data_IF_252461562473
#
_entry.id   IF_252461562473
#
_cell.length_a   1.000
_cell.length_b   1.000
_cell.length_c   1.000
_cell.angle_alpha   90.00
_cell.angle_beta   90.00
_cell.angle_gamma   90.00
#
_symmetry.space_group_name_H-M   'P 1'
#
loop_
_entity.id
_entity.type
_entity.pdbx_description
1 polymer ?
#
# COMPACT_ATOMS: atom_id res chain seq x y z
N UNK A 1 4.56 -30.10 15.99
CA UNK A 1 4.39 -28.41 16.74
C UNK A 1 3.49 -27.88 15.92
N UNK A 2 2.97 -26.89 15.75
CA UNK A 2 2.33 -25.70 14.78
C UNK A 2 3.77 -24.56 14.94
N UNK A 3 3.95 -23.99 13.59
CA UNK A 3 4.46 -23.33 13.30
C UNK A 3 3.77 -21.48 13.18
N UNK A 4 4.23 -20.23 12.67
CA UNK A 4 3.31 -19.56 12.52
C UNK A 4 4.27 -18.40 11.55
N UNK A 5 4.94 -18.70 10.86
CA UNK A 5 5.68 -17.52 10.08
C UNK A 5 5.35 -16.06 9.84
N UNK A 6 5.71 -15.02 10.42
CA UNK A 6 5.34 -13.77 9.61
C UNK A 6 5.82 -13.89 8.42
N UNK A 7 5.16 -12.54 7.30
CA UNK A 7 5.49 -12.15 6.19
C UNK A 7 5.07 -11.37 5.88
N UNK A 8 5.64 -10.51 5.12
CA UNK A 8 5.19 -9.18 4.39
C UNK A 8 5.00 -9.70 2.85
N UNK A 9 3.60 -9.45 2.47
CA UNK A 9 3.22 -9.47 1.27
C UNK A 9 2.55 -8.47 0.73
N UNK A 10 3.18 -8.39 -0.91
CA UNK A 10 2.95 -7.00 -1.80
C UNK A 10 3.11 -7.35 -3.40
N UNK A 11 1.98 -7.01 -3.49
CA UNK A 11 1.40 -6.47 -5.20
C UNK A 11 0.25 -6.34 -5.13
N UNK A 12 -0.20 -4.70 -5.70
CA UNK A 12 -1.47 -4.12 -6.24
C UNK A 12 -2.03 -4.83 -7.22
N UNK A 13 -3.41 -5.24 -6.88
CA UNK A 13 -3.94 -6.54 -7.22
C UNK A 13 -5.58 -6.11 -7.29
N UNK A 14 -5.94 -5.40 -8.12
CA UNK A 14 -7.44 -4.80 -8.55
C UNK A 14 -8.38 -5.73 -8.17
N UNK A 15 -9.66 -5.43 -8.10
CA UNK A 15 -10.66 -6.38 -8.33
C UNK A 15 -10.71 -6.49 -9.30
N UNK A 16 -11.19 -7.77 -10.43
CA UNK A 16 -11.41 -7.79 -11.69
C UNK A 16 -12.69 -7.26 -12.12
N UNK A 17 -13.30 -6.64 -13.04
CA UNK A 17 -14.49 -6.01 -13.29
C UNK A 17 -14.60 -6.45 -14.72
N UNK A 18 -15.75 -6.00 -15.94
CA UNK A 18 -15.85 -6.03 -16.89
C UNK A 18 -15.14 -5.65 -18.08
N UNK A 19 -14.09 -4.44 -17.33
CA UNK A 19 -12.58 -3.87 -18.18
C UNK A 19 -12.12 -4.94 -17.68
N UNK A 20 -11.58 -5.62 -17.43
CA UNK A 20 -9.85 -6.62 -17.10
C UNK A 20 -11.07 -7.81 -18.34
N UNK A 21 -12.31 -8.00 -17.99
CA UNK A 21 -12.07 -9.12 -19.10
C UNK A 21 -12.34 -9.17 -20.24
N UNK A 22 -12.96 -7.59 -20.89
CA UNK A 22 -12.53 -7.15 -22.39
C UNK A 22 -11.63 -7.06 -22.68
N UNK A 23 -10.20 -6.90 -21.77
CA UNK A 23 -8.89 -6.24 -22.13
C UNK A 23 -8.29 -7.92 -22.53
N UNK A 24 -8.70 -8.60 -21.93
CA UNK A 24 -8.17 -10.27 -21.89
C UNK A 24 -9.19 -10.40 -23.38
N UNK A 25 -9.95 -10.63 -23.78
CA UNK A 25 -10.48 -10.47 -24.59
C UNK A 25 -10.02 -10.35 -26.21
N UNK A 26 -10.26 -8.88 -25.61
CA UNK A 26 -9.68 -7.70 -26.91
C UNK A 26 -8.14 -8.12 -27.59
N UNK A 27 -7.27 -8.25 -26.20
CA UNK A 27 -6.05 -8.08 -26.38
C UNK A 27 -4.86 -9.31 -27.17
N UNK A 28 -5.74 -10.33 -26.40
CA UNK A 28 -5.40 -11.79 -26.07
C UNK A 28 -6.39 -13.08 -26.73
N UNK A 29 -6.98 -12.36 -27.02
CA UNK A 29 -8.42 -13.67 -27.54
C UNK A 29 -9.07 -14.46 -26.81
N UNK A 30 -8.94 -14.55 -25.44
CA UNK A 30 -8.61 -15.78 -24.45
C UNK A 30 -9.91 -14.82 -23.41
N UNK A 31 -10.92 -15.53 -23.70
CA UNK A 31 -11.92 -15.81 -22.42
C UNK A 31 -11.79 -16.24 -20.99
N UNK A 32 -11.38 -15.56 -20.48
CA UNK A 32 -11.84 -16.36 -18.95
C UNK A 32 -12.35 -15.49 -18.26
N UNK A 33 -13.49 -16.13 -17.31
CA UNK A 33 -14.34 -15.44 -16.47
C UNK A 33 -14.37 -15.07 -15.27
N UNK A 34 -13.04 -15.12 -14.83
CA UNK A 34 -12.28 -14.18 -13.83
C UNK A 34 -10.72 -14.17 -13.90
N UNK A 35 -10.46 -13.28 -14.57
CA UNK A 35 -8.85 -13.18 -14.83
C UNK A 35 -8.10 -12.47 -13.58
N UNK A 36 -7.20 -11.89 -13.19
CA UNK A 36 -6.90 -11.61 -12.20
C UNK A 36 -5.47 -10.71 -12.72
N UNK A 37 -5.75 -9.33 -12.86
CA UNK A 37 -5.06 -8.47 -12.80
C UNK A 37 -4.03 -8.15 -12.00
N UNK A 38 -2.80 -7.48 -12.12
CA UNK A 38 -1.98 -7.34 -11.39
C UNK A 38 -0.68 -6.35 -11.64
N UNK A 39 0.11 -5.19 -11.04
CA UNK A 39 0.99 -4.70 -11.38
C UNK A 39 2.33 -5.45 -11.81
N UNK A 40 2.94 -5.27 -12.33
CA UNK A 40 4.50 -6.24 -12.61
C UNK A 40 5.28 -6.19 -11.26
N UNK A 41 5.36 -5.04 -10.03
CA UNK A 41 6.23 -5.70 -8.91
C UNK A 41 5.49 -6.33 -8.19
N UNK A 42 5.99 -7.60 -7.23
CA UNK A 42 5.75 -7.87 -6.38
C UNK A 42 7.29 -8.28 -5.93
N UNK A 43 6.53 -8.48 -4.11
CA UNK A 43 7.42 -8.99 -3.06
C UNK A 43 6.73 -9.27 -1.67
N UNK A 44 8.00 -10.52 -1.39
CA UNK A 44 7.47 -11.51 -0.88
C UNK A 44 8.82 -11.54 0.15
N UNK A 45 8.60 -11.14 1.20
CA UNK A 45 9.38 -11.48 2.41
C UNK A 45 8.96 -12.41 3.51
N UNK A 46 9.63 -13.66 3.89
CA UNK A 46 9.29 -14.13 5.26
C UNK A 46 10.14 -15.06 6.05
N UNK A 47 9.51 -15.05 7.61
CA UNK A 47 10.35 -15.85 8.14
C UNK A 47 10.57 -17.33 8.11
N UNK A 48 11.73 -17.79 8.14
CA UNK A 48 11.90 -19.43 7.55
C UNK A 48 12.05 -20.54 8.93
N UNK A 49 10.87 -19.89 9.18
CA UNK A 49 10.07 -21.26 9.98
C UNK A 49 8.82 -21.85 10.00
N UNK A 50 9.28 -23.37 9.68
CA UNK A 50 8.23 -24.21 8.74
C UNK A 50 8.74 -25.73 9.00
N UNK A 51 7.22 -26.25 9.87
CA UNK A 51 8.08 -27.49 10.68
C UNK A 51 7.96 -28.88 9.90
N UNK A 52 7.59 -28.74 8.87
CA UNK A 52 7.09 -29.86 7.37
C UNK A 52 7.99 -29.90 6.58
N UNK A 53 8.94 -28.53 6.08
CA UNK A 53 9.55 -28.61 5.17
C UNK A 53 9.03 -26.96 4.28
N UNK A 54 9.45 -26.77 3.34
CA UNK A 54 8.67 -25.64 2.49
C UNK A 54 9.18 -26.03 1.19
N UNK A 55 8.45 -25.30 0.09
CA UNK A 55 9.17 -25.07 -1.41
C UNK A 55 10.23 -24.25 -0.97
N UNK A 56 11.26 -24.35 -2.25
CA UNK A 56 12.70 -23.20 -2.65
C UNK A 56 12.37 -21.95 -3.46
N UNK A 57 11.45 -21.25 -2.56
CA UNK A 57 10.52 -20.32 -3.12
C UNK A 57 11.25 -18.85 -3.45
N UNK A 58 12.90 -19.25 -2.46
CA UNK A 58 14.14 -18.36 -2.64
C UNK A 58 14.85 -18.08 -4.06
N UNK A 59 14.10 -19.84 -4.97
CA UNK A 59 14.62 -19.46 -6.04
C UNK A 59 13.77 -18.46 -7.08
N UNK A 60 12.36 -18.49 -6.62
CA UNK A 60 11.49 -17.24 -7.27
C UNK A 60 11.63 -16.41 -6.93
N UNK A 61 12.64 -15.95 -6.09
CA UNK A 61 12.59 -14.10 -5.76
C UNK A 61 11.84 -14.39 -4.32
N UNK A 62 11.61 -15.15 -3.68
CA UNK A 62 11.22 -14.80 -2.15
C UNK A 62 12.66 -14.89 -1.24
N UNK A 63 12.10 -13.61 -0.60
CA UNK A 63 13.02 -13.18 0.53
C UNK A 63 12.99 -14.05 2.33
N UNK A 64 13.83 -14.80 2.27
CA UNK A 64 13.48 -15.44 3.35
C UNK A 64 14.66 -14.25 4.46
N UNK A 65 14.00 -14.15 5.83
CA UNK A 65 14.51 -13.35 6.85
C UNK A 65 14.26 -14.12 8.38
N UNK A 66 15.29 -13.56 9.26
CA UNK A 66 15.07 -13.65 10.41
C UNK A 66 13.98 -13.24 10.98
N UNK A 67 13.80 -11.65 10.65
CA UNK A 67 12.70 -11.16 11.61
C UNK A 67 11.99 -10.25 10.32
N UNK A 68 11.10 -10.36 10.14
CA UNK A 68 10.20 -9.46 8.82
C UNK A 68 9.68 -8.09 9.43
N UNK A 69 9.03 -7.91 10.85
CA UNK A 69 8.98 -6.46 11.43
C UNK A 69 9.45 -5.66 10.82
N UNK A 70 10.32 -5.30 10.70
CA UNK A 70 10.94 -3.70 9.66
C UNK A 70 10.57 -3.33 8.05
N UNK A 71 10.59 -4.44 7.42
CA UNK A 71 9.57 -4.88 6.22
C UNK A 71 8.47 -4.28 5.97
N UNK A 72 7.53 -5.16 7.42
CA UNK A 72 6.54 -5.45 7.09
C UNK A 72 5.91 -3.86 7.85
N UNK A 73 6.62 -2.88 8.37
CA UNK A 73 6.41 -1.79 9.27
C UNK A 73 6.65 -1.05 7.97
N UNK A 74 7.74 -0.52 7.46
CA UNK A 74 7.96 -0.21 6.22
C UNK A 74 7.11 0.12 4.95
N UNK A 75 6.31 -1.56 4.97
CA UNK A 75 4.96 -1.30 3.97
C UNK A 75 3.98 -0.91 4.16
N UNK A 76 3.61 -1.08 5.69
CA UNK A 76 2.54 -0.74 6.58
C UNK A 76 2.34 1.10 6.45
N UNK A 77 3.34 1.46 6.54
CA UNK A 77 3.49 2.76 7.11
C UNK A 77 3.71 3.53 5.67
N UNK A 78 4.73 3.09 4.46
CA UNK A 78 4.71 3.90 2.98
C UNK A 78 3.82 3.73 2.46
N UNK A 79 3.36 2.48 2.16
CA UNK A 79 2.48 2.10 0.97
C UNK A 79 1.16 2.14 1.29
N UNK A 80 0.97 1.45 2.54
CA UNK A 80 -0.55 1.41 3.00
C UNK A 80 -1.13 2.78 3.78
N UNK A 81 -0.23 3.73 4.41
CA UNK A 81 -0.23 4.60 4.90
C UNK A 81 -0.72 5.95 3.70
N UNK A 82 0.58 5.76 2.31
CA UNK A 82 0.20 6.20 1.29
C UNK A 82 -0.98 6.08 0.50
N UNK A 83 -1.60 4.83 0.04
CA UNK A 83 -2.99 4.67 0.06
C UNK A 83 -3.93 5.58 0.46
N UNK A 84 -3.90 5.36 1.92
CA UNK A 84 -5.28 6.17 2.79
C UNK A 84 -4.83 7.84 2.66
N UNK A 85 -3.96 8.23 2.53
CA UNK A 85 -3.46 9.92 2.21
C UNK A 85 -4.15 9.94 1.09
N UNK A 86 -3.82 9.52 -0.29
CA UNK A 86 -4.20 9.78 -1.53
C UNK A 86 -6.06 9.41 -1.85
N UNK A 87 -6.20 8.22 -0.67
CA UNK A 87 -7.94 7.93 -0.76
C UNK A 87 -8.96 8.76 -0.29
N UNK A 88 -8.78 9.55 0.64
CA UNK A 88 -9.95 10.35 1.34
C UNK A 88 -9.60 11.68 0.41
N UNK A 89 -9.27 12.58 0.04
CA UNK A 89 -9.05 13.98 -0.75
C UNK A 89 -9.39 13.57 -2.13
N UNK A 90 -8.79 12.55 -2.63
CA UNK A 90 -9.39 11.91 -4.15
C UNK A 90 -10.73 11.18 -4.18
N UNK A 91 -11.24 11.23 -2.91
CA UNK A 91 -12.59 10.85 -3.08
C UNK A 91 -13.47 11.79 -2.81
N UNK A 92 -13.18 12.96 -2.04
CA UNK A 92 -13.99 14.28 -1.29
C UNK A 92 -14.01 14.79 -2.90
N UNK A 93 -13.01 14.79 -3.91
CA UNK A 93 -12.70 15.26 -5.22
C UNK A 93 -13.61 14.59 -6.34
N UNK A 94 -14.25 13.59 -6.01
CA UNK A 94 -14.93 12.40 -6.76
C UNK A 94 -14.07 11.69 -8.21
N UNK A 95 -12.43 11.63 -7.55
CA UNK A 95 -12.00 11.39 -8.89
C UNK A 95 -11.79 9.49 -8.41
N UNK A 96 -11.73 9.33 -9.74
CA UNK A 96 -12.46 7.52 -9.93
C UNK A 96 -11.34 6.72 -9.30
N UNK A 97 -9.73 6.67 -9.84
CA UNK A 97 -8.98 6.56 -10.03
C UNK A 97 -7.36 6.85 -9.12
N UNK A 98 -7.11 6.09 -8.96
CA UNK A 98 -6.10 6.36 -7.93
C UNK A 98 -4.79 7.22 -9.22
N UNK A 99 -4.53 6.89 -10.26
CA UNK A 99 -3.39 7.36 -10.89
C UNK A 99 -4.10 8.57 -11.40
N UNK A 100 -5.32 8.91 -11.29
CA UNK A 100 -6.03 9.95 -11.55
C UNK A 100 -5.79 10.79 -10.55
N UNK A 101 -5.73 10.62 -9.31
CA UNK A 101 -5.39 11.12 -7.75
C UNK A 101 -3.87 11.51 -7.94
N UNK A 102 -2.95 10.85 -8.32
CA UNK A 102 -1.82 11.26 -8.58
C UNK A 102 -1.30 12.05 -9.38
N UNK A 103 -2.26 12.78 -10.27
CA UNK A 103 -2.11 13.28 -11.07
C UNK A 103 -2.67 14.94 -10.58
N UNK A 104 -3.68 14.82 -9.77
CA UNK A 104 -3.99 16.08 -8.47
C UNK A 104 -2.85 16.71 -7.98
N UNK A 105 -2.59 18.29 -8.18
CA UNK A 105 -1.30 18.54 -7.74
C UNK A 105 -1.74 18.61 -6.07
N UNK A 106 -2.71 18.81 -5.92
CA UNK A 106 -3.04 18.92 -4.40
C UNK A 106 -2.81 17.10 -3.17
N UNK A 107 -3.45 16.28 -3.90
CA UNK A 107 -3.34 15.46 -3.58
C UNK A 107 -1.81 14.63 -3.91
N UNK A 108 -1.12 14.72 -4.68
CA UNK A 108 0.09 14.21 -4.47
C UNK A 108 1.15 15.26 -3.73
N UNK A 109 0.75 16.83 -3.49
CA UNK A 109 1.65 17.60 -2.73
C UNK A 109 1.49 17.33 -1.26
N UNK A 110 0.37 17.19 -0.89
CA UNK A 110 -0.42 15.85 0.22
C UNK A 110 0.56 14.38 0.77
N UNK A 111 0.33 13.82 0.27
CA UNK A 111 1.07 12.16 -0.04
C UNK A 111 2.62 12.87 -0.04
N UNK A 112 2.99 13.71 -0.83
CA UNK A 112 4.80 13.67 -0.41
C UNK A 112 5.30 14.26 0.95
N UNK A 113 4.76 15.38 0.85
CA UNK A 113 4.75 16.38 2.12
C UNK A 113 4.13 15.34 3.94
N UNK A 114 3.20 14.31 3.28
CA UNK A 114 3.03 13.96 4.76
C UNK A 114 4.39 12.44 4.95
N UNK A 115 4.67 11.45 3.38
CA UNK A 115 5.54 10.56 3.85
C UNK A 115 6.76 11.38 4.05
N UNK A 116 7.23 12.47 3.65
CA UNK A 116 8.58 13.26 4.23
C UNK A 116 8.95 13.61 5.40
N UNK A 117 8.09 14.26 6.25
CA UNK A 117 8.00 14.96 7.30
C UNK A 117 7.13 14.18 8.03
N UNK A 118 6.39 13.49 8.21
CA UNK A 118 5.60 12.34 9.26
C UNK A 118 5.79 10.71 9.55
N UNK A 119 5.95 10.30 8.08
CA UNK A 119 5.51 8.89 8.21
C UNK A 119 7.29 8.33 8.26
N UNK A 120 8.06 8.57 6.97
CA UNK A 120 9.43 7.78 6.67
C UNK A 120 10.41 8.18 8.13
N UNK A 121 10.39 9.38 8.50
CA UNK A 121 11.14 9.65 9.54
C UNK A 121 11.00 8.50 11.27
N UNK A 122 9.75 7.57 11.03
CA UNK A 122 8.87 6.99 11.66
C UNK A 122 9.28 5.53 11.75
N UNK A 123 10.23 4.97 10.30
CA UNK A 123 10.26 3.67 9.95
C UNK A 123 11.68 3.40 10.18
N UNK A 124 11.94 2.28 11.21
CA UNK A 124 13.50 2.17 11.26
C UNK A 124 14.45 1.53 10.17
N UNK A 125 15.26 1.51 10.48
CA UNK A 125 16.34 0.99 9.23
C UNK A 125 15.94 -0.51 8.61
N UNK A 126 15.62 -0.80 7.48
CA UNK A 126 15.15 -2.01 6.61
C UNK A 126 16.73 -2.65 6.11
N UNK A 127 16.80 -3.61 6.58
CA UNK A 127 18.58 -4.42 5.77
C UNK A 127 18.13 -4.42 4.46
N UNK A 128 18.96 -3.80 3.68
CA UNK A 128 19.54 -3.41 2.25
C UNK A 128 18.67 -2.23 1.20
N UNK A 129 17.86 -2.04 2.46
CA UNK A 129 16.73 -0.67 1.83
C UNK A 129 17.38 0.38 2.33
N UNK A 130 17.27 1.46 0.95
CA UNK A 130 16.88 2.90 0.91
C UNK A 130 15.27 3.45 1.25
N UNK A 131 15.02 4.05 1.83
CA UNK A 131 13.55 4.65 2.09
C UNK A 131 12.92 5.50 1.15
N UNK A 132 13.80 6.53 0.62
CA UNK A 132 13.72 7.39 -0.47
C UNK A 132 13.38 6.30 -1.47
N UNK A 133 14.30 5.39 -1.95
CA UNK A 133 14.40 4.55 -3.30
C UNK A 133 12.60 3.98 -2.98
N UNK A 134 12.69 3.67 -1.78
CA UNK A 134 10.99 2.39 -1.67
C UNK A 134 10.29 3.52 -1.86
N UNK A 135 9.88 4.80 -1.38
CA UNK A 135 8.88 5.73 -1.30
C UNK A 135 8.57 6.25 -3.03
N UNK A 136 10.06 6.61 -3.71
CA UNK A 136 9.70 7.13 -5.36
C UNK A 136 9.16 5.45 -6.08
N UNK A 137 9.46 4.35 -5.69
CA UNK A 137 9.10 3.32 -6.41
C UNK A 137 7.64 3.54 -5.78
N UNK A 138 6.67 3.38 -5.36
CA UNK A 138 5.31 3.43 -4.40
C UNK A 138 4.88 4.33 -5.22
N UNK A 139 5.03 5.61 -5.25
CA UNK A 139 5.06 7.04 -6.13
C UNK A 139 4.61 6.66 -7.50
N UNK A 140 6.09 6.21 -8.24
CA UNK A 140 5.44 5.32 -9.78
C UNK A 140 4.49 4.55 -9.47
N UNK A 141 4.30 3.41 -8.46
CA UNK A 141 3.37 2.12 -8.20
C UNK A 141 2.23 3.04 -8.60
N UNK A 142 1.64 3.69 -7.76
CA UNK A 142 0.39 4.65 -7.56
C UNK A 142 -0.09 5.18 -8.75
N UNK A 143 0.99 5.65 -8.78
CA UNK A 143 0.64 6.65 -10.89
C UNK A 143 0.71 5.63 -11.85
N UNK A 144 0.40 4.26 -11.60
CA UNK A 144 0.18 3.83 -13.24
C UNK A 144 -0.66 3.35 -13.93
N UNK A 145 -1.52 3.95 -14.58
CA UNK A 145 -2.52 3.64 -15.19
C UNK A 145 -3.01 2.63 -15.06
N UNK A 146 -2.25 1.71 -15.52
CA UNK A 146 -2.78 0.06 -16.19
C UNK A 146 -3.16 -0.60 -15.10
N UNK A 147 -2.74 -0.25 -14.15
CA UNK A 147 -3.85 -0.99 -13.05
C UNK A 147 -5.33 -0.57 -12.94
N UNK A 148 -5.28 0.67 -13.42
CA UNK A 148 -6.75 0.60 -13.11
C UNK A 148 -7.47 0.62 -11.98
N UNK A 149 -6.74 0.97 -10.25
CA UNK A 149 -6.90 0.43 -9.26
C UNK A 149 -7.99 1.98 -8.92
N UNK A 150 -8.82 1.84 -7.94
CA UNK A 150 -10.13 2.75 -7.80
C UNK A 150 -9.81 3.06 -6.34
N UNK A 151 -10.53 4.57 -6.15
CA UNK A 151 -10.20 5.43 -4.94
C UNK A 151 -11.03 4.95 -3.96
N UNK A 152 -12.81 4.23 -4.32
CA UNK A 152 -13.48 3.57 -4.02
C UNK A 152 -12.75 2.51 -3.50
N UNK A 153 -11.97 2.07 -3.88
CA UNK A 153 -11.44 0.35 -3.16
C UNK A 153 -10.54 1.09 -1.90
N UNK A 154 -9.75 2.05 -2.33
CA UNK A 154 -8.61 2.58 -1.11
C UNK A 154 -9.50 2.98 0.34
N UNK A 155 -10.65 3.87 -0.63
CA UNK A 155 -11.62 4.15 1.27
C UNK A 155 -12.61 2.84 1.32
N UNK A 156 -12.47 1.94 0.89
CA UNK A 156 -13.32 0.94 1.31
C UNK A 156 -12.66 0.38 3.17
N UNK A 157 -13.46 -0.18 3.64
CA UNK A 157 -12.90 -0.78 5.09
C UNK A 157 -12.09 0.51 5.95
N UNK A 158 -11.83 1.33 5.48
CA UNK A 158 -10.99 2.54 6.55
C UNK A 158 -10.97 2.19 8.12
N UNK A 159 -12.83 1.61 8.79
CA UNK A 159 -12.52 1.11 10.14
C UNK A 159 -11.38 0.37 10.65
N UNK A 160 -11.20 -0.42 9.61
CA UNK A 160 -9.95 -1.39 9.83
C UNK A 160 -8.69 -1.43 9.18
N UNK A 161 -8.83 -0.39 8.79
CA UNK A 161 -7.24 0.59 8.04
C UNK A 161 -6.32 1.01 8.73
N UNK A 162 -7.40 2.43 9.57
CA UNK A 162 -6.60 3.57 9.74
C UNK A 162 -5.97 3.14 11.00
N UNK A 163 -6.79 2.11 12.10
CA UNK A 163 -5.58 1.29 13.21
C UNK A 163 -4.30 0.80 13.12
N UNK A 164 -4.53 0.52 11.63
CA UNK A 164 -3.13 -0.24 11.26
C UNK A 164 -2.17 0.42 10.73
N UNK A 165 -2.41 1.46 9.72
CA UNK A 165 -2.11 2.04 9.15
C UNK A 165 -1.56 3.56 9.63
N UNK A 166 -2.48 4.45 10.09
CA UNK A 166 -2.58 5.95 10.25
C UNK A 166 -2.02 5.80 12.03
N UNK A 167 -3.11 5.05 12.88
CA UNK A 167 -2.98 6.02 13.93
C UNK A 167 -2.15 5.09 14.74
N UNK A 168 -1.20 3.71 14.14
CA UNK A 168 0.57 3.85 15.12
C UNK A 168 1.30 4.78 14.69
N UNK A 169 1.40 5.55 13.59
CA UNK A 169 2.12 6.46 12.93
C UNK A 169 1.74 7.55 14.09
N UNK A 170 0.88 7.99 14.47
CA UNK A 170 0.36 9.30 14.77
C UNK A 170 0.63 8.86 16.27
N UNK A 171 0.91 7.75 16.64
CA UNK A 171 1.06 7.42 18.49
C UNK A 171 2.46 7.14 18.33
N UNK A 172 3.09 6.59 17.55
CA UNK A 172 4.71 6.86 17.18
C UNK A 172 5.16 8.18 17.49
N UNK A 173 4.86 9.37 17.01
CA UNK A 173 5.33 10.54 16.71
C UNK A 173 5.02 11.48 18.15
N UNK A 174 3.55 11.21 18.04
CA UNK A 174 3.27 11.91 19.90
C UNK A 174 3.86 11.38 21.10
N UNK A 175 4.67 10.21 21.24
CA UNK A 175 5.56 9.60 22.00
C UNK A 175 6.79 10.18 21.61
N UNK A 176 7.21 10.13 20.45
CA UNK A 176 8.36 11.01 20.32
C UNK A 176 8.28 12.68 20.88
N UNK A 177 7.02 13.04 20.48
CA UNK A 177 6.90 14.74 21.09
C UNK A 177 6.71 15.38 19.66
N UNK A 178 6.79 14.69 18.62
CA UNK A 178 6.64 15.19 17.42
C UNK A 178 5.11 15.85 17.41
N UNK A 179 5.36 16.45 16.07
CA UNK A 179 3.67 17.33 15.62
C UNK A 179 3.42 16.01 14.33
N UNK A 180 1.76 15.74 14.59
CA UNK A 180 1.39 15.11 13.38
C UNK A 180 0.01 15.65 12.87
N UNK A 181 0.20 17.16 12.16
CA UNK A 181 -0.97 18.25 11.75
C UNK A 181 -1.25 17.40 10.45
N UNK A 182 -0.14 16.49 9.81
CA UNK A 182 -0.70 15.76 8.28
C UNK A 182 -1.35 14.73 8.49
N UNK A 183 -1.23 13.77 9.69
CA UNK A 183 -1.64 12.84 10.41
C UNK A 183 -2.98 12.42 10.75
N UNK A 184 -3.00 13.96 11.42
CA UNK A 184 -4.21 14.14 11.81
C UNK A 184 -5.12 14.65 10.70
N UNK A 185 -5.28 15.35 9.56
CA UNK A 185 -5.29 16.15 8.48
C UNK A 185 -5.91 14.75 7.78
N UNK A 186 -5.15 13.59 7.01
CA UNK A 186 -5.68 12.22 6.70
C UNK A 186 -6.85 11.54 7.47
N UNK A 187 -6.69 11.64 8.77
CA UNK A 187 -8.06 11.40 9.62
C UNK A 187 -9.26 11.79 9.53
N UNK A 188 -9.17 13.43 9.22
CA UNK A 188 -10.07 14.38 9.19
C UNK A 188 -10.81 14.06 7.88
N UNK A 189 -9.66 13.90 6.99
CA UNK A 189 -10.70 13.82 5.47
C UNK A 189 -11.26 12.39 5.38
N UNK A 190 -10.69 11.42 6.27
CA UNK A 190 -11.57 9.97 6.41
C UNK A 190 -12.90 10.40 6.92
N UNK A 191 -13.06 10.88 8.28
CA UNK A 191 -14.21 11.70 8.96
C UNK A 191 -14.97 11.95 7.82
N UNK A 192 -14.44 13.28 7.45
CA UNK A 192 -15.08 13.68 6.52
C UNK A 192 -16.34 13.01 5.44
N UNK A 193 -14.83 12.19 4.66
CA UNK A 193 -15.44 11.21 3.44
C UNK A 193 -16.65 10.25 3.93
N UNK A 194 -16.71 9.37 5.35
CA UNK A 194 -17.59 8.86 6.11
C UNK A 194 -18.53 9.53 6.03
N UNK A 195 -18.83 11.02 6.22
CA UNK A 195 -19.78 11.78 6.61
C UNK A 195 -21.27 11.96 5.56
N UNK A 196 -20.40 11.40 4.22
CA UNK A 196 -21.30 11.20 3.09
C UNK A 196 -21.57 12.90 1.98
#
# INVERSE_FOLDING_TARGET
>A
KVAFPNGMVDRITPATTDRERRILADDFGLEDNWPVFCEPFKQWVLEDHFTAGRPALEKVGVQFVKDVSPYELMKIRILNGGHATIAYPAGLMDIHFVHEGMQEPLVRAFLSKLEHDEIIPTVPPVPNTDLEDYYQLIERRFSNPKIGDTIRRLCLDGSNRQPKFIIPTIADRLRAGEGVAGLALESALWCRYCFG
#
